data_IF_757891478519
#
_entry.id   IF_757891478519
#
_cell.length_a   1.000
_cell.length_b   1.000
_cell.length_c   1.000
_cell.angle_alpha   90.00
_cell.angle_beta   90.00
_cell.angle_gamma   90.00
#
_symmetry.space_group_name_H-M   'P 1'
#
loop_
_entity.id
_entity.type
_entity.pdbx_description
1 polymer ?
#
# COMPACT_ATOMS: atom_id res chain seq x y z
N UNK A 1 12.81 -0.36 -37.70
CA UNK A 1 13.27 -0.44 -36.25
C UNK A 1 13.05 -1.67 -35.46
N UNK A 2 14.36 -2.47 -35.16
CA UNK A 2 14.17 -4.10 -34.81
C UNK A 2 14.15 -3.64 -33.40
N UNK A 3 12.83 -4.42 -32.78
CA UNK A 3 12.30 -4.37 -31.35
C UNK A 3 13.97 -5.34 -30.87
N UNK A 4 14.01 -4.11 -29.52
CA UNK A 4 14.68 -5.25 -28.57
C UNK A 4 13.82 -6.55 -27.78
N UNK A 5 14.37 -7.22 -27.70
CA UNK A 5 13.66 -8.55 -26.81
C UNK A 5 13.62 -7.55 -25.37
N UNK A 6 12.59 -8.11 -24.56
CA UNK A 6 12.52 -7.79 -23.35
C UNK A 6 11.99 -9.30 -22.89
N UNK A 7 12.40 -9.28 -21.20
CA UNK A 7 12.71 -10.49 -20.51
C UNK A 7 12.23 -9.82 -19.16
N UNK A 8 11.38 -11.09 -18.32
CA UNK A 8 11.04 -10.82 -16.54
C UNK A 8 12.46 -11.51 -16.31
N UNK A 9 12.56 -10.74 -15.61
CA UNK A 9 13.97 -11.68 -14.84
C UNK A 9 13.64 -11.63 -13.00
N UNK A 10 12.84 -11.12 -12.51
CA UNK A 10 12.30 -11.35 -11.21
C UNK A 10 10.79 -10.62 -11.28
N UNK A 11 10.04 -11.25 -9.87
CA UNK A 11 8.61 -10.62 -9.30
C UNK A 11 8.44 -11.02 -8.17
N UNK A 12 7.42 -9.82 -8.13
CA UNK A 12 7.24 -9.04 -6.46
C UNK A 12 5.57 -9.14 -6.26
N UNK A 13 5.20 -9.62 -5.25
CA UNK A 13 3.44 -9.26 -4.56
C UNK A 13 3.61 -9.28 -3.13
N UNK A 14 2.53 -8.53 -2.95
CA UNK A 14 1.73 -8.21 -1.75
C UNK A 14 0.46 -8.48 -2.14
N UNK A 15 -0.38 -9.25 -1.73
CA UNK A 15 -1.99 -9.83 -1.95
C UNK A 15 -2.92 -10.20 -0.67
N UNK A 16 -4.11 -10.13 -0.92
CA UNK A 16 -5.00 -11.23 0.15
C UNK A 16 -4.91 -12.55 0.30
N UNK A 17 -3.84 -13.58 -0.81
CA UNK A 17 -3.40 -15.11 -1.06
C UNK A 17 -1.97 -14.82 -0.39
N UNK A 18 -1.63 -13.80 -0.01
CA UNK A 18 0.33 -14.22 0.02
C UNK A 18 1.47 -12.89 0.03
N UNK A 19 1.89 -12.40 1.26
CA UNK A 19 2.84 -11.58 1.10
C UNK A 19 4.22 -11.47 0.34
N UNK A 20 4.27 -13.02 -0.81
CA UNK A 20 5.57 -13.41 -1.35
C UNK A 20 5.15 -14.28 -2.33
N UNK A 21 5.68 -14.94 -3.29
CA UNK A 21 5.16 -15.11 -4.68
C UNK A 21 5.20 -16.51 -4.17
N UNK A 22 6.22 -17.37 -3.02
CA UNK A 22 6.06 -19.02 -3.24
C UNK A 22 4.41 -19.55 -2.50
N UNK A 23 3.98 -18.32 -1.24
CA UNK A 23 3.06 -18.47 -0.62
C UNK A 23 1.46 -18.25 -1.43
N UNK A 24 1.67 -17.17 -2.29
CA UNK A 24 0.80 -16.75 -3.30
C UNK A 24 0.35 -17.90 -4.20
N UNK A 25 1.92 -18.47 -5.02
CA UNK A 25 1.52 -19.37 -5.87
C UNK A 25 0.61 -20.68 -5.32
N UNK A 26 1.29 -21.18 -3.95
CA UNK A 26 1.02 -22.10 -3.12
C UNK A 26 -0.38 -22.24 -2.57
N UNK A 27 -0.98 -20.96 -2.25
CA UNK A 27 -2.25 -20.65 -2.45
C UNK A 27 -3.58 -20.23 -3.72
N UNK A 28 -2.42 -19.77 -4.38
CA UNK A 28 -3.30 -19.70 -5.49
C UNK A 28 -3.99 -21.37 -6.32
N UNK A 29 -2.29 -22.17 -6.21
CA UNK A 29 -2.35 -23.42 -6.93
C UNK A 29 -3.59 -24.61 -6.09
N UNK A 30 -3.86 -24.17 -4.76
CA UNK A 30 -4.24 -24.99 -3.68
C UNK A 30 -6.05 -24.91 -3.89
N UNK A 31 -6.10 -23.48 -4.44
CA UNK A 31 -7.81 -22.89 -4.84
C UNK A 31 -7.89 -22.27 -3.53
N UNK A 32 -7.63 -22.26 -2.85
CA UNK A 32 -7.58 -20.95 -1.84
C UNK A 32 -8.32 -19.75 -1.75
N UNK A 33 -9.48 -19.48 -1.25
CA UNK A 33 -9.57 -17.77 -1.52
C UNK A 33 -8.54 -17.25 -0.55
N UNK A 34 -9.01 -15.82 -1.14
CA UNK A 34 -8.28 -14.45 -0.13
C UNK A 34 -9.46 -13.68 -0.10
N UNK A 35 -10.32 -14.25 0.01
CA UNK A 35 -11.45 -13.33 0.01
C UNK A 35 -12.38 -13.36 1.42
N UNK A 36 -12.52 -13.05 2.33
CA UNK A 36 -13.29 -13.47 3.34
C UNK A 36 -13.83 -11.78 3.97
N UNK A 37 -14.87 -11.83 5.57
CA UNK A 37 -15.41 -10.75 5.98
C UNK A 37 -14.08 -9.79 5.99
N UNK A 38 -14.53 -8.33 5.68
CA UNK A 38 -13.72 -7.25 6.25
C UNK A 38 -13.84 -7.38 7.86
N UNK A 39 -12.34 -7.27 8.12
CA UNK A 39 -11.87 -7.00 9.64
C UNK A 39 -10.95 -5.43 9.89
N UNK A 40 -11.09 -4.96 9.01
CA UNK A 40 -10.26 -3.31 9.04
C UNK A 40 -11.31 -2.78 9.72
N UNK A 41 -12.32 -2.64 9.70
CA UNK A 41 -13.68 -1.78 10.39
C UNK A 41 -14.97 -2.65 10.39
N UNK A 42 -15.89 -1.95 11.18
CA UNK A 42 -17.06 -2.36 11.86
C UNK A 42 -18.17 -2.48 10.22
N UNK A 43 -18.26 -3.39 9.61
CA UNK A 43 -18.62 -3.69 8.12
C UNK A 43 -20.42 -4.39 8.19
N UNK A 44 -21.09 -4.48 9.56
CA UNK A 44 -22.33 -4.94 10.27
C UNK A 44 -23.48 -3.84 9.05
N UNK A 45 -23.44 -2.76 9.12
CA UNK A 45 -24.25 -1.84 8.34
C UNK A 45 -23.78 -1.40 6.75
N UNK A 46 -23.03 -1.99 6.44
CA UNK A 46 -22.55 -1.82 4.71
C UNK A 46 -23.08 -3.19 4.22
N UNK A 47 -23.76 -2.74 2.62
CA UNK A 47 -24.65 -3.97 1.86
C UNK A 47 -22.97 -4.67 1.78
N UNK A 48 -22.01 -4.69 1.50
CA UNK A 48 -20.64 -5.32 0.93
C UNK A 48 -20.04 -5.44 2.36
N UNK A 49 -20.19 -6.52 2.99
CA UNK A 49 -19.39 -6.99 4.20
C UNK A 49 -17.83 -8.12 3.90
N UNK A 50 -17.64 -8.40 2.22
CA UNK A 50 -16.15 -9.31 2.45
C UNK A 50 -15.45 -8.31 1.42
N UNK A 51 -14.45 -8.81 1.63
CA UNK A 51 -13.00 -7.50 0.47
C UNK A 51 -11.86 -8.82 0.84
N UNK A 52 -10.96 -8.88 0.12
CA UNK A 52 -9.32 -9.30 -0.19
C UNK A 52 -8.94 -8.51 0.36
N UNK A 53 -8.22 -8.35 1.86
CA UNK A 53 -7.42 -7.66 2.76
C UNK A 53 -6.23 -8.32 2.81
N UNK A 54 -5.08 -7.68 2.34
CA UNK A 54 -3.73 -8.04 2.83
C UNK A 54 -3.92 -8.22 4.06
N UNK A 55 -3.50 -9.68 4.58
CA UNK A 55 -2.97 -10.07 5.88
C UNK A 55 -1.51 -10.11 6.38
N UNK A 56 -0.92 -10.00 8.07
CA UNK A 56 0.11 -10.18 8.16
C UNK A 56 1.24 -9.68 7.35
N UNK A 57 1.12 -8.30 6.95
CA UNK A 57 1.99 -7.34 6.26
C UNK A 57 2.66 -6.42 7.18
N UNK A 58 4.10 -6.81 7.91
CA UNK A 58 4.58 -5.35 8.63
C UNK A 58 5.28 -5.23 7.77
N UNK A 59 5.09 -3.19 7.22
CA UNK A 59 6.24 -2.79 6.24
C UNK A 59 7.47 -2.60 7.18
N UNK A 60 7.54 -2.55 8.22
CA UNK A 60 9.07 -2.34 8.84
C UNK A 60 10.03 -3.04 8.80
N UNK A 61 9.21 -4.36 7.66
CA UNK A 61 10.81 -5.19 7.11
C UNK A 61 10.78 -4.78 6.11
N UNK A 62 10.29 -4.01 5.01
CA UNK A 62 10.71 -3.54 3.65
C UNK A 62 11.45 -1.92 3.63
N UNK A 63 10.98 -1.27 4.91
CA UNK A 63 11.11 0.18 4.62
C UNK A 63 11.35 0.42 6.22
N UNK A 64 12.59 1.83 6.14
CA UNK A 64 12.85 2.64 7.62
C UNK A 64 11.32 3.11 8.51
N UNK A 65 11.40 2.73 9.48
CA UNK A 65 9.84 3.12 10.26
C UNK A 65 9.72 4.71 9.84
N UNK A 66 10.48 5.55 9.72
CA UNK A 66 10.25 7.07 9.70
C UNK A 66 9.78 6.95 7.99
N UNK A 67 9.81 6.23 6.98
CA UNK A 67 9.05 6.84 5.79
C UNK A 67 7.43 5.80 5.69
N UNK A 68 7.58 5.03 6.50
CA UNK A 68 6.25 3.37 6.99
C UNK A 68 4.98 4.85 7.50
N UNK A 69 5.64 6.06 8.29
CA UNK A 69 4.66 7.05 8.87
C UNK A 69 4.23 7.92 8.25
N UNK A 70 4.89 8.03 7.27
CA UNK A 70 4.72 9.25 5.77
C UNK A 70 4.11 8.63 4.94
N UNK A 71 3.91 7.34 4.64
CA UNK A 71 3.34 6.12 3.40
C UNK A 71 1.84 5.98 3.54
N UNK A 72 1.27 5.84 2.87
CA UNK A 72 -0.01 4.85 2.13
C UNK A 72 0.16 3.58 2.20
N UNK A 73 -0.16 2.99 2.72
CA UNK A 73 -0.98 0.92 2.89
C UNK A 73 -0.46 0.59 1.22
N UNK A 74 -0.98 1.39 0.67
CA UNK A 74 -0.83 1.39 -1.02
C UNK A 74 0.95 1.55 -1.59
N UNK A 75 1.53 2.44 -1.21
CA UNK A 75 3.18 2.44 -1.40
C UNK A 75 3.45 1.84 -1.13
N UNK A 76 3.44 1.28 0.44
CA UNK A 76 4.08 0.12 0.97
C UNK A 76 3.91 -1.07 0.40
N UNK A 77 2.67 -1.25 0.25
CA UNK A 77 3.04 -2.89 -0.78
C UNK A 77 3.56 -3.04 -2.23
N UNK A 78 3.78 -1.42 -2.65
CA UNK A 78 4.39 -0.83 -3.89
C UNK A 78 5.71 -1.09 -3.73
N UNK A 79 5.97 -0.81 -2.99
CA UNK A 79 7.45 -0.65 -2.22
C UNK A 79 8.31 -1.90 -1.86
N UNK A 80 7.37 -2.72 -0.71
CA UNK A 80 7.64 -4.22 -0.76
C UNK A 80 7.67 -5.34 -2.35
N UNK A 81 6.68 -4.99 -2.99
CA UNK A 81 6.79 -6.04 -3.86
C UNK A 81 8.00 -5.74 -5.04
N UNK A 82 8.14 -3.84 -5.33
CA UNK A 82 9.38 -4.05 -6.19
C UNK A 82 10.77 -4.35 -5.27
N UNK A 83 10.95 -4.71 -4.04
CA UNK A 83 11.88 -4.81 -3.15
C UNK A 83 11.83 -6.56 -3.55
N UNK A 84 10.83 -7.50 -3.03
CA UNK A 84 10.83 -8.77 -3.97
C UNK A 84 11.50 -8.52 -5.19
N UNK A 85 10.78 -7.70 -6.16
CA UNK A 85 11.44 -8.48 -7.36
C UNK A 85 12.59 -8.30 -7.69
N UNK A 86 13.58 -7.19 -7.57
CA UNK A 86 14.59 -6.80 -7.66
C UNK A 86 15.37 -7.45 -6.98
N UNK A 87 15.24 -8.42 -6.10
CA UNK A 87 15.63 -9.96 -5.26
C UNK A 87 15.45 -11.17 -6.04
N UNK A 88 14.51 -11.35 -6.30
CA UNK A 88 14.23 -12.05 -6.72
C UNK A 88 15.19 -11.94 -8.70
N UNK A 89 15.00 -11.14 -9.00
CA UNK A 89 16.35 -10.65 -10.30
C UNK A 89 17.31 -11.00 -9.76
N UNK A 90 18.18 -11.38 -8.96
CA UNK A 90 19.61 -11.34 -8.21
C UNK A 90 19.68 -9.87 -8.92
N UNK A 91 19.71 -8.54 -9.05
CA UNK A 91 20.16 -7.47 -9.55
C UNK A 91 21.15 -6.44 -8.31
N UNK A 92 22.12 -6.73 -8.71
CA UNK A 92 23.07 -5.38 -7.93
C UNK A 92 23.18 -4.39 -8.91
N UNK A 93 22.60 -3.34 -8.23
CA UNK A 93 22.99 -2.43 -8.46
C UNK A 93 23.73 -1.16 -8.81
N UNK A 94 25.33 -1.74 -8.10
CA UNK A 94 26.26 -1.17 -8.49
C UNK A 94 27.04 -2.04 -9.42
N UNK A 95 26.21 -2.60 -10.25
CA UNK A 95 26.88 -3.24 -11.85
C UNK A 95 26.14 -2.74 -12.85
N UNK A 96 25.23 -1.51 -12.63
CA UNK A 96 24.25 -0.81 -13.69
C UNK A 96 24.31 0.50 -13.70
N UNK A 97 24.17 1.19 -14.66
CA UNK A 97 24.44 2.37 -15.03
C UNK A 97 22.86 2.81 -14.87
N UNK A 98 22.89 3.75 -13.86
CA UNK A 98 21.83 4.16 -13.01
C UNK A 98 20.66 5.33 -13.85
N UNK A 99 21.75 5.85 -15.19
CA UNK A 99 20.75 6.17 -16.43
C UNK A 99 20.06 5.39 -17.27
N UNK A 100 20.42 4.23 -16.73
CA UNK A 100 19.68 3.09 -17.87
C UNK A 100 18.56 2.40 -16.62
N UNK A 101 18.68 2.36 -15.48
CA UNK A 101 17.59 2.05 -14.57
C UNK A 101 16.03 2.87 -14.46
N UNK A 102 15.12 2.67 -14.44
CA UNK A 102 14.08 3.33 -14.48
C UNK A 102 12.95 2.49 -14.02
N UNK A 103 11.85 3.17 -13.19
CA UNK A 103 10.90 2.72 -12.75
C UNK A 103 9.81 3.71 -13.26
N UNK A 104 8.66 2.50 -13.76
CA UNK A 104 6.98 3.01 -14.04
C UNK A 104 6.40 1.85 -13.08
N UNK A 105 5.79 2.63 -12.52
CA UNK A 105 4.56 2.31 -11.73
C UNK A 105 3.02 2.79 -11.76
N UNK A 106 1.95 2.42 -11.39
CA UNK A 106 0.86 2.67 -11.96
C UNK A 106 0.19 2.59 -10.35
N UNK A 107 -1.21 3.74 -10.09
CA UNK A 107 -1.70 3.38 -8.98
C UNK A 107 -3.19 3.93 -9.73
N UNK A 108 -4.47 3.10 -9.46
CA UNK A 108 -5.58 3.59 -9.32
C UNK A 108 -6.57 4.84 -8.90
N UNK A 109 -6.60 4.66 -7.61
CA UNK A 109 -7.32 5.58 -6.56
C UNK A 109 -6.45 5.86 -5.61
N UNK A 110 -4.62 5.85 -6.02
CA UNK A 110 -3.79 6.16 -4.88
C UNK A 110 -3.91 5.89 -3.06
N UNK A 111 -3.49 6.32 -2.08
CA UNK A 111 -3.84 6.60 -1.24
C UNK A 111 -4.97 7.34 -0.79
N UNK A 112 -6.38 6.54 -0.63
CA UNK A 112 -7.26 7.22 -0.54
C UNK A 112 -7.51 7.11 1.08
N UNK A 113 -7.09 5.74 1.76
CA UNK A 113 -7.24 6.01 3.23
C UNK A 113 -6.57 7.31 3.81
N UNK A 114 -5.06 7.45 3.38
CA UNK A 114 -4.36 8.53 3.72
C UNK A 114 -5.22 9.90 3.62
N UNK A 115 -6.03 10.12 2.49
CA UNK A 115 -6.56 11.46 2.83
C UNK A 115 -7.61 11.21 3.34
N UNK A 116 -8.93 9.79 3.63
CA UNK A 116 -9.57 9.84 4.54
C UNK A 116 -9.34 10.63 6.11
N UNK A 117 -8.43 9.82 6.34
CA UNK A 117 -7.92 10.41 7.52
C UNK A 117 -7.40 11.45 7.71
N UNK A 118 -6.40 12.15 6.90
CA UNK A 118 -6.33 13.83 6.96
C UNK A 118 -7.45 14.74 6.89
N UNK A 119 -8.69 14.03 6.14
CA UNK A 119 -9.86 14.96 6.41
C UNK A 119 -10.52 15.05 7.32
N UNK A 120 -10.42 13.54 8.34
CA UNK A 120 -11.26 13.71 9.31
C UNK A 120 -10.28 14.39 10.66
N UNK A 121 -9.77 14.70 10.73
CA UNK A 121 -8.09 15.26 11.29
C UNK A 121 -8.39 16.74 11.01
N UNK A 122 -8.77 16.87 10.04
CA UNK A 122 -9.02 18.44 9.83
C UNK A 122 -10.33 18.99 10.16
N UNK A 123 -10.97 18.33 9.93
CA UNK A 123 -12.56 18.46 9.95
C UNK A 123 -12.77 18.63 11.76
N UNK A 124 -12.22 17.70 12.45
CA UNK A 124 -11.76 17.76 13.88
C UNK A 124 -11.24 18.92 14.30
N UNK A 125 -10.06 19.38 13.73
CA UNK A 125 -9.13 20.25 14.49
C UNK A 125 -10.05 21.73 13.79
N UNK A 126 -10.61 21.70 12.78
CA UNK A 126 -11.41 23.29 12.54
C UNK A 126 -12.50 23.44 13.45
N UNK A 127 -13.07 21.97 13.46
CA UNK A 127 -14.17 22.29 14.59
C UNK A 127 -14.06 22.81 16.07
N UNK A 128 -12.54 21.94 16.48
CA UNK A 128 -11.94 23.00 17.86
C UNK A 128 -12.08 24.52 18.16
N UNK A 129 -11.19 24.50 16.75
CA UNK A 129 -10.75 26.15 16.28
C UNK A 129 -12.38 26.88 16.27
N UNK A 130 -13.40 26.75 15.76
CA UNK A 130 -14.18 27.61 15.15
C UNK A 130 -15.09 27.40 16.69
N UNK A 131 -15.26 26.28 17.59
CA UNK A 131 -15.54 26.37 18.75
C UNK A 131 -14.84 27.38 19.86
N UNK A 132 -13.40 27.53 19.56
CA UNK A 132 -12.54 28.43 20.26
C UNK A 132 -12.85 29.51 20.06
N UNK A 133 -12.78 30.15 18.77
CA UNK A 133 -13.79 31.70 18.16
C UNK A 133 -15.02 32.07 19.10
N UNK A 134 -15.85 31.24 18.40
CA UNK A 134 -17.11 31.37 18.89
C UNK A 134 -17.53 31.66 20.59
N UNK A 135 -16.77 30.65 21.54
CA UNK A 135 -16.67 31.33 23.11
C UNK A 135 -15.55 32.64 23.23
N UNK A 136 -14.98 33.13 22.08
CA UNK A 136 -14.01 34.62 22.72
C UNK A 136 -14.87 35.56 22.26
N UNK A 137 -16.20 35.38 21.05
CA UNK A 137 -17.10 36.55 20.87
C UNK A 137 -18.05 36.43 21.64
N UNK A 138 -18.72 35.42 22.33
CA UNK A 138 -19.47 35.06 23.78
C UNK A 138 -19.51 35.83 24.58
N UNK A 139 -17.76 36.05 25.04
CA UNK A 139 -16.92 36.28 26.40
C UNK A 139 -17.12 38.29 26.15
N UNK A 140 -17.57 38.99 25.29
CA UNK A 140 -17.39 40.64 24.63
C UNK A 140 -18.69 41.14 24.68
#
# INVERSE_FOLDING_TARGET
MDGRRVVVTGMGIISPMGNNIATFRDNLLSGKSGIGPIAKFDASELEVRIAGEVRDFDPAEYMNPNIIKYTDPITQFGMAAAKQAIHDAGLDFSQFDPYRLGVSQGVGYGGWLSTLRLHENFLDKWSKECRSFLNSCSNT
#
